data_IF_374171684609
#
_entry.id   IF_374171684609
#
_cell.length_a   1.000
_cell.length_b   1.000
_cell.length_c   1.000
_cell.angle_alpha   90.00
_cell.angle_beta   90.00
_cell.angle_gamma   90.00
#
_symmetry.space_group_name_H-M   'P 1'
#
loop_
_entity.id
_entity.type
_entity.pdbx_description
1 polymer ?
#
# COMPACT_ATOMS: atom_id res chain seq x y z
N UNK A 1 -21.62 -19.45 2.38
CA UNK A 1 -21.63 -18.01 3.02
C UNK A 1 -20.20 -17.11 3.25
N UNK A 2 -19.29 -18.13 4.38
CA UNK A 2 -18.51 -17.41 4.80
C UNK A 2 -17.64 -17.10 3.67
N UNK A 3 -16.79 -18.03 3.52
CA UNK A 3 -15.84 -18.69 2.25
C UNK A 3 -16.25 -17.21 0.99
N UNK A 4 -17.41 -17.22 0.81
CA UNK A 4 -17.62 -15.76 -0.47
C UNK A 4 -17.43 -14.78 0.39
N UNK A 5 -17.59 -14.14 1.52
CA UNK A 5 -17.71 -13.25 2.07
C UNK A 5 -15.99 -13.05 1.94
N UNK A 6 -15.39 -14.03 2.34
CA UNK A 6 -13.92 -14.09 2.45
C UNK A 6 -13.22 -13.69 1.41
N UNK A 7 -13.44 -14.20 0.40
CA UNK A 7 -13.23 -14.16 -1.30
C UNK A 7 -13.85 -12.44 -1.70
N UNK A 8 -15.10 -11.96 -1.21
CA UNK A 8 -15.08 -10.70 -1.47
C UNK A 8 -14.32 -9.71 -0.53
N UNK A 9 -14.11 -9.84 0.39
CA UNK A 9 -13.14 -9.00 1.07
C UNK A 9 -11.82 -9.01 0.70
N UNK A 10 -11.33 -10.19 0.15
CA UNK A 10 -10.18 -9.83 -0.02
C UNK A 10 -10.08 -9.31 -1.56
N UNK A 11 -11.10 -9.34 -2.50
CA UNK A 11 -10.47 -8.72 -3.75
C UNK A 11 -11.16 -7.17 -3.47
N UNK A 12 -11.87 -6.77 -2.28
CA UNK A 12 -12.14 -5.81 -2.37
C UNK A 12 -10.97 -5.21 -1.68
N UNK A 13 -9.84 -6.01 -0.69
CA UNK A 13 -8.73 -5.57 -0.22
C UNK A 13 -7.82 -5.36 -1.36
N UNK A 14 -7.51 -6.28 -2.72
CA UNK A 14 -6.65 -5.83 -3.29
C UNK A 14 -6.99 -5.19 -4.06
N UNK A 15 -8.06 -4.78 -4.49
CA UNK A 15 -8.55 -3.47 -5.23
C UNK A 15 -8.47 -2.23 -4.41
N UNK A 16 -8.70 -1.83 -3.63
CA UNK A 16 -8.10 -0.91 -2.85
C UNK A 16 -6.95 -0.67 -2.70
N UNK A 17 -6.03 -1.46 -2.05
CA UNK A 17 -4.61 -1.44 -2.20
C UNK A 17 -3.91 -0.87 -3.63
N UNK A 18 -4.59 -1.63 -4.87
CA UNK A 18 -4.14 -1.45 -6.65
C UNK A 18 -4.70 -0.17 -6.58
N UNK A 19 -5.69 0.01 -6.07
CA UNK A 19 -6.44 1.74 -6.42
C UNK A 19 -5.50 2.80 -5.99
N UNK A 20 -4.84 2.83 -4.67
CA UNK A 20 -3.90 3.88 -5.01
C UNK A 20 -2.68 3.96 -5.12
N UNK A 21 -2.22 2.60 -5.22
CA UNK A 21 -0.78 2.50 -6.05
C UNK A 21 -0.77 3.39 -7.43
N UNK A 22 -2.19 3.03 -8.03
CA UNK A 22 -2.43 3.67 -9.31
C UNK A 22 -2.66 5.13 -8.92
N UNK A 23 -3.05 5.83 -8.20
CA UNK A 23 -3.38 7.10 -7.86
C UNK A 23 -1.62 7.75 -7.61
N UNK A 24 -0.98 7.14 -6.76
CA UNK A 24 0.07 7.72 -6.33
C UNK A 24 1.47 7.49 -7.93
N UNK A 25 1.13 6.35 -8.70
CA UNK A 25 2.16 6.16 -9.92
C UNK A 25 1.34 7.89 -10.81
N UNK A 26 0.33 8.08 -10.77
CA UNK A 26 -0.36 9.10 -11.62
C UNK A 26 -0.15 10.34 -11.23
N UNK A 27 0.12 10.52 -10.05
CA UNK A 27 0.60 12.06 -8.97
C UNK A 27 1.80 12.26 -9.55
N UNK A 28 2.78 11.25 -9.53
CA UNK A 28 4.01 10.92 -9.86
C UNK A 28 4.52 11.42 -11.38
N UNK A 29 3.65 11.01 -11.96
CA UNK A 29 3.65 11.35 -13.43
C UNK A 29 3.25 12.89 -13.50
N UNK A 30 2.30 13.03 -12.71
CA UNK A 30 1.95 14.55 -13.23
C UNK A 30 2.83 15.42 -12.09
N UNK A 31 3.68 15.21 -11.24
CA UNK A 31 4.57 15.90 -11.01
C UNK A 31 5.59 16.01 -11.99
N UNK A 32 5.75 14.60 -12.62
CA UNK A 32 7.14 14.80 -13.71
C UNK A 32 7.23 15.50 -14.76
N UNK A 33 6.13 15.15 -15.33
CA UNK A 33 5.51 16.12 -16.70
C UNK A 33 5.61 17.71 -16.32
N UNK A 34 4.94 17.80 -14.78
CA UNK A 34 5.14 19.70 -14.90
C UNK A 34 6.41 20.22 -14.31
N UNK A 35 7.13 19.33 -13.69
CA UNK A 35 8.82 19.53 -13.49
C UNK A 35 9.39 19.84 -14.78
N UNK A 36 9.30 18.80 -15.77
CA UNK A 36 9.74 18.55 -17.30
C UNK A 36 9.37 19.94 -17.40
N UNK A 37 7.90 20.33 -17.91
CA UNK A 37 7.34 21.73 -18.58
C UNK A 37 7.96 22.56 -17.61
N UNK A 38 7.92 22.99 -16.79
CA UNK A 38 8.56 24.00 -15.62
C UNK A 38 10.36 24.27 -16.24
N UNK A 39 11.38 23.71 -16.26
CA UNK A 39 12.14 22.93 -17.02
C UNK A 39 12.36 23.08 -18.24
N UNK A 40 11.63 23.16 -19.29
CA UNK A 40 11.48 23.13 -20.62
C UNK A 40 11.45 25.18 -20.87
N UNK A 41 10.16 25.42 -20.08
CA UNK A 41 9.75 26.84 -20.25
C UNK A 41 10.88 27.73 -19.64
N UNK A 42 11.61 27.44 -18.39
CA UNK A 42 12.98 28.10 -18.38
C UNK A 42 14.11 28.31 -19.07
N UNK A 43 14.32 27.46 -19.60
CA UNK A 43 15.65 27.12 -20.70
C UNK A 43 15.10 28.07 -21.91
N UNK A 44 13.95 27.64 -22.31
CA UNK A 44 13.45 28.20 -23.50
C UNK A 44 13.50 30.18 -23.14
N UNK A 45 13.20 30.68 -21.95
CA UNK A 45 13.57 31.98 -21.75
C UNK A 45 14.79 31.94 -21.20
N UNK A 46 15.54 31.78 -20.78
CA UNK A 46 17.18 31.84 -20.53
C UNK A 46 17.33 32.10 -22.19
N UNK A 47 17.02 31.12 -23.36
CA UNK A 47 17.82 31.36 -24.69
C UNK A 47 17.30 32.30 -25.15
N UNK A 48 16.41 33.04 -25.02
CA UNK A 48 15.64 34.11 -25.72
C UNK A 48 16.41 35.58 -24.76
N UNK A 49 16.56 35.21 -23.34
CA UNK A 49 16.81 36.35 -22.80
C UNK A 49 18.65 36.87 -23.50
N UNK A 50 19.24 35.20 -23.70
CA UNK A 50 21.10 35.41 -24.88
C UNK A 50 20.94 35.69 -25.68
N UNK A 51 19.66 35.53 -26.67
CA UNK A 51 19.88 35.98 -28.04
C UNK A 51 19.25 37.39 -28.04
N UNK A 52 19.11 38.21 -27.13
CA UNK A 52 18.26 39.65 -26.83
C UNK A 52 19.25 40.43 -26.06
N UNK A 53 20.73 40.40 -26.15
CA UNK A 53 22.12 40.87 -25.54
C UNK A 53 21.58 40.51 -23.97
N UNK A 54 21.34 39.36 -23.52
CA UNK A 54 21.78 38.65 -22.02
C UNK A 54 21.24 40.09 -20.67
N UNK A 55 20.35 40.76 -21.36
CA UNK A 55 19.25 41.98 -20.71
C UNK A 55 18.15 41.34 -20.81
N UNK A 56 17.66 41.24 -19.17
CA UNK A 56 16.42 41.03 -19.04
C UNK A 56 15.45 42.52 -18.93
N UNK A 57 14.15 42.30 -19.28
CA UNK A 57 13.53 43.78 -19.49
C UNK A 57 12.37 44.03 -18.48
N UNK A 58 12.04 42.76 -17.52
CA UNK A 58 11.65 43.04 -16.57
C UNK A 58 12.36 43.20 -14.74
N UNK A 59 11.45 43.25 -13.91
CA UNK A 59 11.79 43.52 -12.33
C UNK A 59 12.95 42.64 -12.09
N UNK A 60 13.93 43.17 -11.27
CA UNK A 60 15.14 42.24 -10.98
C UNK A 60 15.16 41.02 -10.30
N UNK A 61 14.15 40.62 -9.65
CA UNK A 61 13.81 39.75 -8.52
C UNK A 61 13.33 38.18 -9.55
N UNK A 62 12.73 38.94 -10.97
CA UNK A 62 12.22 37.82 -11.56
C UNK A 62 13.03 37.23 -13.03
N UNK A 63 14.44 38.20 -12.80
CA UNK A 63 15.42 38.02 -13.75
C UNK A 63 15.73 36.34 -13.19
N UNK A 64 15.63 35.86 -14.49
CA UNK A 64 16.21 34.10 -14.25
C UNK A 64 17.93 33.99 -14.45
N UNK A 65 18.52 34.93 -14.79
CA UNK A 65 19.67 35.16 -14.89
C UNK A 65 20.73 34.52 -13.87
N UNK A 66 19.94 35.12 -12.78
CA UNK A 66 20.58 35.10 -11.32
C UNK A 66 20.32 33.74 -10.73
N UNK A 67 20.87 32.98 -10.70
CA UNK A 67 20.67 31.42 -10.12
C UNK A 67 19.49 31.69 -8.87
N UNK A 68 19.67 32.65 -7.60
CA UNK A 68 19.51 32.71 -6.38
C UNK A 68 17.88 33.07 -6.73
N UNK A 69 17.39 34.03 -8.02
CA UNK A 69 16.05 34.27 -8.15
C UNK A 69 15.47 33.19 -8.86
N UNK A 70 16.01 32.52 -9.98
CA UNK A 70 15.92 31.03 -10.48
C UNK A 70 15.28 30.07 -9.75
N UNK A 71 16.23 29.76 -8.51
CA UNK A 71 15.67 29.20 -7.16
C UNK A 71 14.94 28.99 -6.82
N UNK A 72 14.52 30.27 -6.14
CA UNK A 72 13.74 31.15 -5.25
C UNK A 72 12.42 30.36 -5.94
N UNK A 73 12.14 31.30 -7.03
CA UNK A 73 11.44 31.38 -8.26
C UNK A 73 10.43 29.95 -8.71
N UNK A 74 11.23 29.17 -9.05
CA UNK A 74 10.92 28.57 -10.03
C UNK A 74 11.81 27.10 -9.87
N UNK A 75 12.39 27.43 -9.46
CA UNK A 75 13.75 26.20 -8.94
C UNK A 75 13.52 25.23 -7.68
N UNK A 76 12.40 25.45 -7.02
CA UNK A 76 11.56 23.98 -6.35
C UNK A 76 11.38 22.27 -7.01
N UNK A 77 12.13 22.02 -6.33
CA UNK A 77 12.52 20.47 -6.93
C UNK A 77 11.39 19.73 -5.65
N UNK A 78 10.83 18.44 -6.38
CA UNK A 78 10.35 17.64 -5.40
C UNK A 78 11.14 16.41 -5.35
N UNK A 79 10.98 16.08 -3.91
CA UNK A 79 11.48 14.88 -3.04
C UNK A 79 10.42 13.84 -3.49
N UNK A 80 10.61 12.58 -3.82
CA UNK A 80 9.47 11.27 -4.11
C UNK A 80 10.23 10.33 -3.79
N UNK A 81 9.05 9.54 -2.85
CA UNK A 81 9.64 8.06 -2.74
C UNK A 81 8.78 7.34 -3.73
N UNK A 82 10.02 6.69 -4.22
CA UNK A 82 9.44 5.37 -5.17
C UNK A 82 8.51 4.47 -4.53
N UNK A 83 7.78 3.53 -5.52
CA UNK A 83 6.78 2.90 -4.45
C UNK A 83 7.22 1.51 -4.89
N UNK A 84 6.91 1.07 -3.71
CA UNK A 84 7.33 -0.10 -3.46
C UNK A 84 6.58 -1.35 -4.04
N UNK A 85 7.12 -2.71 -4.62
CA UNK A 85 6.55 -3.60 -5.45
C UNK A 85 5.61 -4.58 -5.08
N UNK A 86 5.56 -4.51 -3.28
CA UNK A 86 4.41 -4.83 -2.90
C UNK A 86 3.35 -3.99 -2.32
N UNK A 87 3.17 -2.43 -2.77
CA UNK A 87 2.83 -1.66 -1.84
C UNK A 87 1.48 -1.96 -2.22
N UNK A 88 1.12 -2.45 -3.25
CA UNK A 88 -0.65 -2.59 -3.71
C UNK A 88 -1.27 -3.85 -2.53
N UNK A 89 -0.50 -4.60 -1.86
CA UNK A 89 -0.31 -5.10 -1.14
C UNK A 89 -0.52 -5.06 0.44
N UNK A 90 0.41 -4.49 0.99
CA UNK A 90 0.52 -3.87 1.95
C UNK A 90 0.85 -2.02 2.25
N UNK A 91 -0.48 -1.28 2.32
CA UNK A 91 0.37 0.36 1.87
C UNK A 91 0.73 0.92 3.01
N UNK A 92 0.67 -0.16 4.19
CA UNK A 92 1.36 0.44 5.52
C UNK A 92 1.57 1.98 6.07
N UNK A 93 2.12 2.41 6.16
CA UNK A 93 2.20 3.85 6.81
C UNK A 93 1.88 5.11 5.39
N UNK A 94 2.58 4.48 4.20
CA UNK A 94 2.43 5.39 3.07
C UNK A 94 0.64 6.06 3.16
N UNK A 95 0.10 5.13 3.44
CA UNK A 95 -1.50 6.20 3.66
C UNK A 95 -1.42 7.40 4.61
N UNK A 96 -0.34 7.58 5.41
CA UNK A 96 -0.22 8.54 6.73
C UNK A 96 0.94 9.67 6.34
N UNK A 97 2.35 8.86 5.78
CA UNK A 97 3.31 9.45 5.30
C UNK A 97 3.33 10.49 4.41
N UNK A 98 3.10 11.50 3.72
CA UNK A 98 3.60 12.13 2.27
C UNK A 98 4.55 11.55 1.83
N UNK A 99 4.70 10.84 0.94
CA UNK A 99 5.14 9.81 -0.29
C UNK A 99 5.93 11.23 -1.26
N UNK A 100 5.62 12.26 -1.53
CA UNK A 100 6.50 13.98 -2.21
C UNK A 100 6.32 15.14 -1.01
N UNK A 101 7.26 15.24 -1.21
CA UNK A 101 7.47 17.03 -0.54
C UNK A 101 7.91 17.96 -1.84
N UNK A 102 7.67 19.33 -2.27
CA UNK A 102 7.83 20.25 -2.65
C UNK A 102 9.28 20.94 -1.91
N UNK A 103 10.32 20.63 -2.32
CA UNK A 103 11.44 21.58 -2.09
C UNK A 103 11.54 22.81 -2.34
N UNK A 104 11.93 23.80 -1.58
CA UNK A 104 12.35 24.81 -2.12
C UNK A 104 13.80 25.19 -1.34
N UNK A 105 14.72 26.32 -1.51
CA UNK A 105 15.97 26.65 -1.21
C UNK A 105 15.21 27.81 -0.17
N UNK A 106 14.47 27.88 0.42
CA UNK A 106 13.74 28.93 1.18
C UNK A 106 13.10 28.33 2.48
N UNK A 107 12.54 28.60 3.56
CA UNK A 107 11.59 27.73 4.40
C UNK A 107 9.95 27.43 4.08
N UNK A 108 9.37 28.45 2.57
CA UNK A 108 8.68 28.03 1.96
C UNK A 108 8.07 26.58 2.22
N UNK A 109 8.46 25.50 2.12
CA UNK A 109 8.39 24.01 2.36
C UNK A 109 7.53 24.23 3.43
N UNK A 110 7.73 24.74 4.64
CA UNK A 110 6.67 24.72 6.05
C UNK A 110 5.41 25.43 5.48
N UNK A 111 5.09 25.83 5.08
CA UNK A 111 4.26 26.66 4.80
C UNK A 111 3.53 25.92 4.00
N UNK A 112 3.84 25.07 2.99
CA UNK A 112 3.30 24.29 2.07
C UNK A 112 2.71 22.88 2.38
N UNK A 113 3.44 22.21 3.45
CA UNK A 113 3.59 21.67 4.29
C UNK A 113 3.34 21.24 5.65
N UNK A 114 2.51 22.00 6.21
CA UNK A 114 2.37 22.17 7.40
C UNK A 114 0.78 21.33 7.10
N UNK A 115 1.09 19.83 8.22
CA UNK A 115 0.92 19.11 8.55
C UNK A 115 -1.06 19.07 8.07
N UNK A 116 -1.98 18.73 7.46
CA UNK A 116 -2.83 18.81 7.28
C UNK A 116 -3.69 18.01 8.29
N UNK A 117 -4.76 18.77 9.14
CA UNK A 117 -5.10 18.37 10.49
C UNK A 117 -5.89 16.99 10.06
N UNK A 118 -5.39 15.66 10.28
CA UNK A 118 -5.75 14.35 9.70
C UNK A 118 -6.75 13.71 11.32
N UNK A 119 -7.66 13.07 10.77
CA UNK A 119 -8.63 12.74 12.17
C UNK A 119 -7.69 11.26 12.25
N UNK A 120 -6.85 11.50 13.45
CA UNK A 120 -6.14 10.38 13.96
C UNK A 120 -6.83 9.33 14.63
N UNK A 121 -8.11 9.68 14.80
CA UNK A 121 -9.07 7.85 14.95
C UNK A 121 -9.10 7.00 13.38
N UNK A 122 -9.52 7.63 12.36
CA UNK A 122 -8.75 7.17 11.17
C UNK A 122 -7.63 6.21 10.96
N UNK A 123 -6.99 7.12 10.96
CA UNK A 123 -5.35 6.90 11.08
C UNK A 123 -5.22 5.76 11.93
N UNK A 124 -5.58 5.59 13.16
CA UNK A 124 -5.28 4.45 14.07
C UNK A 124 -6.17 3.11 13.17
N UNK A 125 -7.19 3.34 12.68
CA UNK A 125 -7.96 2.03 11.89
C UNK A 125 -6.80 1.57 10.76
N UNK A 126 -6.16 2.30 10.32
CA UNK A 126 -5.36 2.04 9.07
C UNK A 126 -6.07 1.91 7.60
N UNK A 127 -5.62 1.39 6.44
CA UNK A 127 -5.35 1.28 4.84
C UNK A 127 -6.45 -0.27 5.35
N UNK A 128 -7.36 -0.36 5.01
CA UNK A 128 -7.85 -1.55 4.46
C UNK A 128 -7.39 -2.24 3.11
N UNK A 129 -5.90 -3.40 3.19
CA UNK A 129 -5.47 -3.69 2.53
C UNK A 129 -5.27 -4.95 2.28
N UNK A 130 -4.40 -6.15 1.61
CA UNK A 130 -4.38 -7.31 1.72
C UNK A 130 -3.74 -7.68 3.06
N UNK A 131 -2.99 -6.89 3.59
CA UNK A 131 -1.67 -6.89 4.73
C UNK A 131 -2.75 -6.71 6.16
N UNK A 132 -3.81 -6.26 6.34
CA UNK A 132 -4.91 -5.97 7.48
C UNK A 132 -5.75 -7.40 7.25
N UNK A 133 -5.91 -7.72 5.88
CA UNK A 133 -7.19 -9.73 6.13
C UNK A 133 -6.10 -10.36 6.56
N UNK A 134 -5.11 -10.24 5.57
CA UNK A 134 -3.88 -12.27 6.63
C UNK A 134 -3.89 -11.12 8.12
N UNK A 135 -3.25 -10.29 8.85
CA UNK A 135 -3.40 -10.57 10.16
C UNK A 135 -3.97 -10.23 11.04
N UNK A 136 -5.32 -9.44 10.83
CA UNK A 136 -6.52 -9.90 11.91
C UNK A 136 -7.33 -10.26 11.33
N UNK A 137 -8.08 -10.36 10.28
CA UNK A 137 -9.06 -11.42 9.41
C UNK A 137 -9.01 -12.69 9.66
N UNK A 138 -7.37 -13.18 8.95
CA UNK A 138 -7.56 -14.13 8.58
C UNK A 138 -7.53 -14.87 10.54
N UNK A 139 -6.28 -14.36 11.42
CA UNK A 139 -6.88 -15.52 13.09
C UNK A 139 -8.12 -15.69 12.81
N UNK A 140 -9.07 -14.48 13.08
CA UNK A 140 -10.42 -14.37 13.61
C UNK A 140 -11.47 -15.63 12.62
N UNK A 141 -11.09 -15.56 11.07
CA UNK A 141 -12.16 -16.18 10.53
C UNK A 141 -11.48 -17.98 11.11
N UNK A 142 -10.08 -18.13 11.17
CA UNK A 142 -9.67 -19.84 11.76
C UNK A 142 -9.88 -19.70 13.00
N UNK A 143 -10.38 -19.05 13.98
CA UNK A 143 -11.34 -19.33 15.42
C UNK A 143 -13.04 -19.60 14.62
N UNK A 144 -12.86 -18.61 13.82
CA UNK A 144 -14.69 -19.23 13.65
C UNK A 144 -14.68 -19.98 12.75
N UNK A 145 -13.71 -20.96 12.20
CA UNK A 145 -13.96 -21.86 11.86
C UNK A 145 -13.64 -23.34 12.81
N UNK A 146 -12.82 -23.11 14.00
CA UNK A 146 -12.36 -23.96 14.85
C UNK A 146 -13.42 -24.31 16.15
N UNK A 147 -13.69 -22.58 16.26
CA UNK A 147 -14.25 -22.89 17.66
C UNK A 147 -15.32 -23.94 17.87
N UNK A 148 -16.57 -24.43 17.30
CA UNK A 148 -17.41 -25.31 17.63
C UNK A 148 -17.13 -26.88 17.73
N UNK A 149 -15.87 -27.02 17.14
CA UNK A 149 -15.10 -28.89 17.12
C UNK A 149 -15.81 -28.99 18.40
N UNK A 150 -15.70 -28.89 19.56
CA UNK A 150 -16.26 -29.48 20.96
C UNK A 150 -17.86 -29.62 21.03
N UNK A 151 -18.24 -28.57 20.48
CA UNK A 151 -19.85 -28.43 21.12
C UNK A 151 -20.50 -28.73 19.92
N UNK A 152 -19.82 -28.84 18.36
CA UNK A 152 -20.99 -29.95 17.12
C UNK A 152 -20.79 -31.46 18.55
N UNK A 153 -19.33 -31.94 18.67
CA UNK A 153 -19.53 -33.25 18.76
C UNK A 153 -20.83 -33.77 20.39
N UNK A 154 -21.14 -33.02 21.01
CA UNK A 154 -21.79 -32.88 22.44
C UNK A 154 -23.14 -32.64 21.40
N UNK A 155 -23.31 -32.09 20.37
CA UNK A 155 -24.57 -31.51 20.49
C UNK A 155 -25.48 -33.03 18.94
N UNK A 156 -23.93 -33.34 18.68
CA UNK A 156 -24.59 -34.65 17.54
C UNK A 156 -24.04 -36.13 18.47
N UNK A 157 -24.22 -36.10 19.68
CA UNK A 157 -24.28 -36.92 20.53
C UNK A 157 -23.28 -38.11 20.46
N UNK A 158 -22.46 -37.48 19.62
CA UNK A 158 -20.91 -38.65 19.49
C UNK A 158 -19.94 -37.69 20.69
N UNK A 159 -20.49 -37.23 21.48
CA UNK A 159 -19.08 -37.25 22.37
C UNK A 159 -19.34 -38.57 23.50
N UNK A 160 -20.23 -38.98 23.41
CA UNK A 160 -20.40 -40.52 24.44
C UNK A 160 -19.90 -41.36 23.82
N UNK A 161 -19.08 -41.61 22.70
CA UNK A 161 -18.45 -42.65 21.91
C UNK A 161 -16.92 -42.20 21.97
N UNK A 162 -16.70 -40.64 21.82
CA UNK A 162 -15.51 -40.18 21.55
C UNK A 162 -14.66 -40.50 22.95
N UNK A 163 -15.59 -40.82 24.23
CA UNK A 163 -15.07 -40.51 25.13
C UNK A 163 -15.04 -42.40 25.68
N UNK A 164 -15.45 -43.24 25.20
CA UNK A 164 -15.40 -44.40 25.21
C UNK A 164 -14.46 -45.25 24.44
N UNK A 165 -13.50 -44.92 23.63
CA UNK A 165 -12.63 -44.55 22.76
C UNK A 165 -11.06 -45.04 23.17
N UNK A 166 -10.42 -45.66 23.23
CA UNK A 166 -8.64 -45.89 23.99
C UNK A 166 -7.69 -44.93 23.61
N UNK A 167 -8.63 -44.05 22.57
CA UNK A 167 -7.65 -42.74 21.91
C UNK A 167 -7.72 -41.27 23.15
N UNK A 168 -6.61 -41.00 23.30
CA UNK A 168 -6.61 -39.25 24.45
C UNK A 168 -7.48 -38.37 23.48
N UNK A 169 -8.48 -37.89 24.24
CA UNK A 169 -9.43 -37.03 23.51
C UNK A 169 -9.18 -35.60 23.43
N UNK A 170 -7.82 -35.14 23.90
CA UNK A 170 -6.88 -34.28 23.58
C UNK A 170 -6.24 -34.56 21.66
N UNK A 171 -6.02 -35.53 21.78
CA UNK A 171 -5.18 -36.12 20.55
C UNK A 171 -6.54 -36.02 19.08
N UNK A 172 -7.43 -36.56 19.71
CA UNK A 172 -8.43 -36.67 18.81
C UNK A 172 -8.76 -34.83 18.19
N UNK A 173 -9.29 -34.23 19.14
CA UNK A 173 -9.60 -32.39 18.99
C UNK A 173 -8.87 -32.18 18.77
N UNK A 174 -7.71 -32.52 18.99
CA UNK A 174 -6.15 -31.79 17.96
C UNK A 174 -5.88 -31.96 16.54
N UNK A 175 -6.21 -33.48 16.29
CA UNK A 175 -6.40 -33.95 14.96
C UNK A 175 -7.25 -33.19 14.33
N UNK A 176 -8.28 -33.31 14.40
CA UNK A 176 -9.73 -32.50 13.73
C UNK A 176 -9.49 -30.99 13.61
N UNK A 177 -8.68 -30.15 14.50
CA UNK A 177 -8.24 -29.29 14.84
C UNK A 177 -7.38 -28.55 13.68
N UNK A 178 -6.47 -29.47 13.54
CA UNK A 178 -5.18 -29.58 12.62
C UNK A 178 -5.80 -29.74 11.29
N UNK A 179 -6.43 -30.62 10.90
CA UNK A 179 -7.38 -30.73 9.69
C UNK A 179 -8.02 -29.73 9.19
N UNK A 180 -9.42 -29.27 10.11
CA UNK A 180 -9.95 -27.73 9.76
C UNK A 180 -9.03 -26.70 9.17
N UNK A 181 -7.82 -26.53 10.07
CA UNK A 181 -7.45 -25.54 10.01
C UNK A 181 -6.35 -25.65 9.01
N UNK A 182 -5.69 -26.79 8.72
CA UNK A 182 -5.11 -27.06 6.75
C UNK A 182 -6.11 -27.00 6.07
N UNK A 183 -7.25 -27.36 5.83
CA UNK A 183 -7.90 -26.91 5.18
C UNK A 183 -8.16 -25.88 5.27
N UNK A 184 -8.65 -25.22 6.33
CA UNK A 184 -8.92 -23.24 5.67
C UNK A 184 -8.09 -22.88 5.17
N UNK A 185 -6.67 -23.20 5.55
CA UNK A 185 -5.52 -22.20 5.52
C UNK A 185 -4.75 -22.72 3.84
N UNK A 186 -5.36 -23.71 3.46
CA UNK A 186 -4.45 -24.07 1.94
C UNK A 186 -5.79 -23.38 1.29
N UNK A 187 -7.15 -23.88 1.43
CA UNK A 187 -8.30 -23.03 0.91
C UNK A 187 -7.88 -21.67 0.60
N UNK A 188 -7.75 -20.43 1.73
CA UNK A 188 -7.59 -19.24 1.47
C UNK A 188 -5.96 -19.27 0.76
N UNK A 189 -4.97 -19.55 1.22
CA UNK A 189 -3.98 -19.52 -0.06
C UNK A 189 -4.37 -20.06 -1.62
N UNK A 190 -4.94 -20.89 -2.06
CA UNK A 190 -5.39 -21.50 -3.67
C UNK A 190 -6.15 -20.32 -4.05
N UNK A 191 -6.82 -19.53 -3.38
CA UNK A 191 -7.78 -18.35 -3.70
C UNK A 191 -7.06 -17.03 -3.84
N UNK A 192 -6.17 -17.10 -3.26
CA UNK A 192 -5.09 -15.53 -2.88
C UNK A 192 -4.32 -15.88 -3.85
N UNK A 193 -3.36 -16.91 -3.99
CA UNK A 193 -1.89 -16.90 -5.12
C UNK A 193 -2.48 -16.54 -6.14
N UNK A 194 -3.40 -17.30 -7.29
CA UNK A 194 -3.89 -16.98 -8.49
C UNK A 194 -4.02 -15.25 -8.36
N UNK A 195 -4.72 -14.33 -7.60
CA UNK A 195 -5.12 -13.13 -7.56
C UNK A 195 -3.71 -12.40 -7.27
N UNK A 196 -2.64 -12.69 -6.68
CA UNK A 196 -1.93 -11.96 -6.39
C UNK A 196 -1.18 -12.39 -7.77
N UNK A 197 -0.94 -13.33 -8.31
CA UNK A 197 -0.22 -13.99 -9.15
C UNK A 197 -0.42 -12.47 -10.41
N UNK A 198 -1.94 -12.34 -10.87
CA UNK A 198 -2.62 -11.61 -11.59
C UNK A 198 -1.96 -10.02 -11.38
N UNK A 199 -1.92 -9.60 -9.92
CA UNK A 199 -1.61 -8.33 -10.02
C UNK A 199 -0.06 -7.68 -9.59
N UNK A 200 0.67 -8.82 -9.37
CA UNK A 200 2.03 -8.15 -9.18
C UNK A 200 2.96 -8.68 -10.74
N UNK A 201 1.78 -9.53 -11.19
CA UNK A 201 2.47 -10.12 -12.62
C UNK A 201 3.32 -10.98 -12.14
N UNK A 202 3.81 -11.59 -13.64
CA UNK A 202 4.91 -12.64 -13.79
C UNK A 202 6.48 -12.49 -13.34
N UNK A 203 6.72 -11.08 -13.37
CA UNK A 203 7.32 -10.37 -13.13
C UNK A 203 8.36 -10.61 -11.76
N UNK A 204 7.17 -10.64 -10.70
CA UNK A 204 7.59 -10.68 -9.35
C UNK A 204 8.24 -12.17 -9.32
N UNK A 205 7.52 -13.03 -9.92
CA UNK A 205 8.08 -14.15 -9.32
C UNK A 205 9.40 -14.42 -10.20
N UNK A 206 9.94 -13.78 -11.04
CA UNK A 206 11.57 -13.65 -12.06
C UNK A 206 12.20 -12.63 -11.13
N UNK A 207 11.84 -12.17 -9.76
CA UNK A 207 12.91 -11.25 -9.19
C UNK A 207 13.67 -12.02 -8.32
N UNK A 208 14.95 -11.80 -8.89
CA UNK A 208 16.16 -12.60 -7.89
C UNK A 208 15.88 -12.71 -6.11
N UNK A 209 14.98 -11.83 -5.79
CA UNK A 209 15.11 -11.00 -4.34
C UNK A 209 14.24 -11.13 -3.33
N UNK A 210 13.26 -12.51 -4.05
CA UNK A 210 12.37 -13.43 -3.21
C UNK A 210 13.20 -13.24 -1.73
N UNK A 211 14.28 -13.42 -1.40
CA UNK A 211 15.01 -13.94 0.28
C UNK A 211 14.99 -13.40 1.12
N UNK A 212 14.59 -11.37 0.77
CA UNK A 212 14.93 -10.37 1.39
C UNK A 212 13.87 -10.15 2.17
N UNK A 213 12.65 -11.01 1.90
CA UNK A 213 11.20 -10.96 2.82
C UNK A 213 11.17 -11.57 3.34
#
# INVERSE_FOLDING_TARGET
MLFSLIFVLLVAALWSGSSQLRTQQRTMGGIRAHQQADHDSLTARLHRIQGHGGRYPGFIWDDPTYAYNTARNEGAQYAVKAPFALQALAAGQSGVQPWYYKVYVTKKQYLVHESEIDNSFLQFIGAFDFSFVVVYLLPLLIIVFTYNILSAEKEQGTWVLLKTSNQSIARLLLGRLAIRFGLFTAFFWVVVVPVLACLIGPGFLASANWWWL
#
